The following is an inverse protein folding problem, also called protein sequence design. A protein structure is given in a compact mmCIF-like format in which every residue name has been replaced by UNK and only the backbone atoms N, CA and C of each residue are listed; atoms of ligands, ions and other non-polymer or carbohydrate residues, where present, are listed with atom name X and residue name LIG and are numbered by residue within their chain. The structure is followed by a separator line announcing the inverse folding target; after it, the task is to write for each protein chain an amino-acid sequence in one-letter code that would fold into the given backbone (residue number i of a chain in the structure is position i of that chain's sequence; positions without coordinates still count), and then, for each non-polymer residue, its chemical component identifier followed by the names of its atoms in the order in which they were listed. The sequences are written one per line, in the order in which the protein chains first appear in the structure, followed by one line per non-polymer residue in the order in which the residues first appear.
data_IF_063605570819
#
_entry.id   IF_063605570819
#
_cell.length_a   1.000
_cell.length_b   1.000
_cell.length_c   1.000
_cell.angle_alpha   90.00
_cell.angle_beta   90.00
_cell.angle_gamma   90.00
#
_symmetry.space_group_name_H-M   'P 1'
#
loop_
_entity.id
_entity.type
_entity.pdbx_description
1 polymer ?
#
# COMPACT_ATOMS: atom_id res chain seq x y z
N UNK A 1 23.03 -5.11 -9.84
CA UNK A 1 22.50 -6.08 -11.05
C UNK A 1 22.47 -8.05 -9.47
N UNK A 2 21.13 -7.85 -9.51
CA UNK A 2 20.95 -9.06 -8.55
C UNK A 2 21.68 -10.41 -8.94
N UNK A 3 22.33 -11.01 -7.70
CA UNK A 3 22.60 -12.69 -8.13
C UNK A 3 21.68 -13.61 -8.35
N UNK A 4 20.32 -13.23 -7.79
CA UNK A 4 18.60 -14.18 -7.41
C UNK A 4 18.12 -13.27 -6.84
N UNK A 5 16.67 -14.11 -7.96
CA UNK A 5 15.64 -13.61 -7.77
C UNK A 5 14.30 -14.78 -7.72
N UNK A 6 13.62 -14.51 -6.27
CA UNK A 6 12.84 -15.77 -6.77
C UNK A 6 11.37 -16.06 -7.50
N UNK A 7 11.38 -16.83 -8.59
CA UNK A 7 10.03 -16.53 -9.03
C UNK A 7 8.98 -16.75 -8.45
N UNK A 8 8.45 -15.39 -8.84
CA UNK A 8 6.82 -15.23 -7.83
C UNK A 8 5.89 -16.07 -8.40
N UNK A 9 5.37 -16.88 -7.12
CA UNK A 9 4.06 -17.55 -7.07
C UNK A 9 2.85 -17.06 -7.57
N UNK A 10 1.83 -17.86 -8.08
CA UNK A 10 0.70 -17.19 -8.61
C UNK A 10 -0.02 -16.54 -7.63
N UNK A 11 -0.72 -15.14 -7.37
CA UNK A 11 -1.42 -14.45 -6.50
C UNK A 11 -0.32 -14.53 -4.98
N UNK A 12 0.92 -14.28 -4.99
CA UNK A 12 1.74 -13.58 -4.20
C UNK A 12 1.82 -12.46 -4.11
N UNK A 13 2.11 -12.07 -2.96
CA UNK A 13 2.31 -10.12 -2.85
C UNK A 13 3.25 -9.53 -2.75
N UNK A 14 4.08 -9.01 -3.35
CA UNK A 14 5.61 -8.50 -3.65
C UNK A 14 6.20 -8.54 -2.23
N UNK A 15 5.53 -8.20 -1.03
CA UNK A 15 5.92 -8.18 0.57
C UNK A 15 6.69 -9.73 0.57
N UNK A 16 5.28 -10.95 0.11
CA UNK A 16 5.94 -12.03 0.15
C UNK A 16 7.01 -12.69 -0.34
N UNK A 17 7.50 -11.95 -1.67
CA UNK A 17 8.25 -12.35 -2.83
C UNK A 17 9.53 -11.69 -2.14
N UNK A 18 9.65 -10.64 -1.34
CA UNK A 18 10.58 -9.61 -0.85
C UNK A 18 11.07 -11.19 0.26
N UNK A 19 10.34 -10.93 1.04
CA UNK A 19 10.69 -11.87 2.20
C UNK A 19 11.18 -13.85 1.87
N UNK A 20 10.95 -14.35 0.89
CA UNK A 20 11.70 -15.23 0.32
C UNK A 20 12.90 -14.75 -0.23
N UNK A 21 13.00 -13.80 -0.90
CA UNK A 21 14.43 -13.55 -1.59
C UNK A 21 15.90 -13.12 -0.06
N UNK A 22 14.79 -12.94 1.08
CA UNK A 22 15.44 -12.39 1.94
C UNK A 22 16.18 -13.56 2.76
N UNK A 23 14.90 -14.90 2.82
CA UNK A 23 15.33 -15.88 3.57
C UNK A 23 16.55 -16.93 2.54
N UNK A 24 16.26 -17.10 1.36
CA UNK A 24 17.13 -17.57 0.69
C UNK A 24 18.50 -16.92 -0.05
N UNK A 25 18.74 -15.50 0.30
CA UNK A 25 19.95 -14.79 0.05
C UNK A 25 20.35 -14.67 1.65
N UNK A 26 20.10 -15.20 3.07
CA UNK A 26 20.39 -15.39 4.15
C UNK A 26 20.23 -14.02 4.84
N UNK A 27 19.91 -12.72 4.12
CA UNK A 27 19.87 -11.51 4.70
C UNK A 27 18.94 -11.45 5.87
N UNK A 28 19.17 -11.12 7.20
CA UNK A 28 18.14 -10.75 8.04
C UNK A 28 17.79 -9.29 7.94
N UNK A 29 18.43 -8.22 7.59
CA UNK A 29 17.73 -6.96 7.46
C UNK A 29 16.86 -6.68 6.23
N UNK A 30 15.77 -5.95 7.10
CA UNK A 30 14.74 -5.65 5.91
C UNK A 30 15.54 -4.56 5.13
N UNK A 31 16.22 -3.57 5.62
CA UNK A 31 16.47 -2.58 5.02
C UNK A 31 17.28 -3.04 3.88
N UNK A 32 18.30 -3.88 4.05
CA UNK A 32 19.41 -4.59 3.02
C UNK A 32 18.72 -5.37 1.96
N UNK A 33 17.38 -5.72 2.15
CA UNK A 33 16.34 -6.03 1.23
C UNK A 33 15.81 -4.77 -0.15
N UNK A 34 15.66 -4.00 1.20
CA UNK A 34 14.77 -2.92 0.33
C UNK A 34 16.09 -2.23 -0.23
N UNK A 35 16.94 -1.77 0.12
CA UNK A 35 18.34 -1.73 -1.01
C UNK A 35 18.78 -2.79 -1.73
N UNK A 36 18.32 -3.85 -1.73
CA UNK A 36 18.76 -5.00 -3.02
C UNK A 36 18.16 -4.78 -3.66
N UNK A 37 16.02 -5.15 -3.59
CA UNK A 37 15.74 -4.62 -4.56
C UNK A 37 15.31 -3.61 -5.45
N UNK A 38 14.75 -2.31 -4.35
CA UNK A 38 14.46 -1.45 -4.89
C UNK A 38 15.25 -0.28 -4.95
N UNK A 39 16.43 0.14 -4.30
CA UNK A 39 17.43 0.90 -4.00
C UNK A 39 17.02 1.74 -2.52
N UNK A 40 16.06 1.55 -1.85
CA UNK A 40 15.58 2.07 -1.22
C UNK A 40 16.66 2.29 0.54
N UNK A 41 17.41 3.25 0.69
CA UNK A 41 18.56 3.49 1.64
C UNK A 41 17.55 3.63 3.10
N UNK A 42 16.66 4.47 2.86
CA UNK A 42 16.01 5.28 4.12
C UNK A 42 14.47 4.67 4.24
N UNK A 43 14.15 3.37 4.58
CA UNK A 43 12.25 3.21 4.24
C UNK A 43 12.02 3.71 5.10
N UNK A 44 11.10 5.16 5.10
CA UNK A 44 10.16 5.63 6.09
C UNK A 44 9.00 4.59 6.38
N UNK A 45 9.04 4.28 7.59
CA UNK A 45 7.89 3.39 7.82
C UNK A 45 6.42 4.01 7.38
N UNK A 46 5.89 3.32 6.43
CA UNK A 46 4.42 3.24 5.59
C UNK A 46 5.06 3.65 4.26
N UNK A 47 6.00 3.68 3.45
CA UNK A 47 6.55 3.75 2.33
C UNK A 47 6.12 2.59 1.52
N UNK A 48 5.19 2.32 0.61
CA UNK A 48 4.86 1.35 -0.42
C UNK A 48 5.58 1.57 -1.36
N UNK A 49 6.63 0.37 -1.82
CA UNK A 49 7.96 -0.03 -2.38
C UNK A 49 7.75 0.15 -4.13
N UNK A 50 5.85 0.16 -4.02
CA UNK A 50 5.66 0.21 -6.01
C UNK A 50 5.95 1.08 -6.31
N UNK A 51 6.32 2.57 -6.04
CA UNK A 51 7.00 3.68 -6.90
C UNK A 51 8.67 3.20 -7.51
N UNK A 52 8.89 1.99 -7.17
CA UNK A 52 10.58 1.55 -7.66
C UNK A 52 10.57 0.55 -8.14
N UNK A 53 9.45 -0.29 -8.71
CA UNK A 53 9.15 -1.39 -8.88
C UNK A 53 10.28 -1.32 -10.51
N UNK A 54 10.18 -0.27 -11.49
CA UNK A 54 10.99 -0.14 -12.17
C UNK A 54 12.62 -0.20 -11.86
N UNK A 55 12.86 0.16 -10.86
CA UNK A 55 14.57 -0.31 -10.78
C UNK A 55 14.73 -1.93 -10.19
N UNK A 56 13.43 -2.09 -9.75
CA UNK A 56 13.42 -3.85 -9.68
C UNK A 56 13.50 -4.71 -10.79
N UNK A 57 12.51 -4.11 -11.77
CA UNK A 57 12.55 -4.67 -13.08
C UNK A 57 14.51 -4.60 -13.64
N UNK A 58 14.83 -3.73 -13.98
CA UNK A 58 16.06 -3.18 -14.35
C UNK A 58 16.95 -4.09 -13.55
N UNK A 59 16.96 -4.22 -12.40
CA UNK A 59 17.60 -5.50 -11.54
C UNK A 59 17.51 -6.67 -11.88
N UNK A 60 16.50 -7.26 -11.93
CA UNK A 60 16.00 -8.33 -12.56
C UNK A 60 15.95 -8.81 -13.90
N UNK A 61 16.03 -7.94 -14.97
CA UNK A 61 16.00 -7.95 -16.12
C UNK A 61 16.82 -9.24 -17.00
N UNK A 62 18.00 -9.53 -16.27
CA UNK A 62 18.85 -10.64 -16.88
C UNK A 62 18.42 -11.84 -16.58
N UNK A 63 17.54 -12.05 -15.49
CA UNK A 63 16.88 -13.67 -14.97
C UNK A 63 16.04 -13.99 -15.89
N UNK A 64 14.70 -13.25 -16.36
CA UNK A 64 13.66 -13.31 -16.78
C UNK A 64 12.89 -12.03 -17.27
N UNK A 65 13.05 -11.64 -18.79
CA UNK A 65 12.35 -10.85 -19.62
C UNK A 65 11.22 -10.86 -19.80
N UNK A 66 10.54 -11.59 -18.82
CA UNK A 66 9.17 -12.00 -18.80
C UNK A 66 8.20 -10.85 -17.58
N UNK A 67 9.19 -10.95 -16.85
CA UNK A 67 8.82 -9.64 -15.54
C UNK A 67 9.02 -8.18 -15.80
N UNK A 68 8.09 -7.76 -16.13
CA UNK A 68 7.79 -6.27 -16.37
C UNK A 68 7.11 -5.35 -15.44
N UNK A 69 7.27 -3.88 -15.26
CA UNK A 69 6.72 -3.34 -14.45
C UNK A 69 5.37 -3.32 -13.88
N UNK A 70 4.39 -3.41 -14.84
CA UNK A 70 2.99 -3.71 -15.13
C UNK A 70 2.66 -5.21 -14.56
N UNK A 71 3.39 -6.61 -15.10
CA UNK A 71 3.38 -7.70 -14.84
C UNK A 71 2.99 -7.72 -13.04
N UNK A 72 4.37 -6.88 -11.93
CA UNK A 72 4.44 -7.31 -10.59
C UNK A 72 3.61 -6.24 -10.12
N UNK A 73 3.24 -4.90 -10.79
CA UNK A 73 1.52 -4.00 -10.32
C UNK A 73 0.37 -4.53 -10.68
N UNK A 74 -0.16 -5.25 -11.17
CA UNK A 74 -1.16 -5.90 -11.66
C UNK A 74 -0.94 -7.09 -10.78
N UNK A 75 -0.22 -8.23 -10.77
CA UNK A 75 -0.54 -8.74 -10.15
C UNK A 75 0.10 -9.44 -8.62
N UNK A 76 1.02 -8.56 -8.36
CA UNK A 76 1.67 -8.58 -7.12
C UNK A 76 1.56 -7.66 -6.34
N UNK A 77 0.62 -6.56 -6.36
CA UNK A 77 0.33 -5.38 -5.65
C UNK A 77 -1.21 -5.11 -5.67
N UNK A 78 -1.46 -4.51 -4.47
CA UNK A 78 -3.00 -3.69 -4.62
C UNK A 78 -3.58 -2.57 -5.18
N UNK A 79 -2.56 -2.38 -6.08
CA UNK A 79 -2.40 -1.71 -6.99
C UNK A 79 -4.09 -1.29 -8.01
N UNK A 80 -4.31 -2.67 -8.20
CA UNK A 80 -5.10 -2.96 -9.22
C UNK A 80 -6.39 -2.79 -8.24
N UNK A 81 -6.51 -2.57 -7.16
CA UNK A 81 -7.90 -2.12 -5.97
C UNK A 81 -8.00 -0.69 -5.68
N UNK A 82 -6.89 -0.31 -5.98
CA UNK A 82 -6.64 1.47 -5.75
C UNK A 82 -6.74 2.25 -7.22
N UNK A 83 -6.77 1.79 -8.15
CA UNK A 83 -6.80 2.32 -9.80
C UNK A 83 -7.99 2.69 -10.31
N UNK A 84 -8.92 2.36 -9.99
CA UNK A 84 -9.97 2.67 -9.92
C UNK A 84 -10.67 4.41 -9.01
N UNK A 85 -9.90 4.33 -8.04
CA UNK A 85 -9.66 6.23 -7.44
C UNK A 85 -8.76 6.98 -7.85
N UNK A 86 -7.42 6.06 -8.65
CA UNK A 86 -7.11 7.12 -9.28
C UNK A 86 -7.42 8.04 -10.62
N UNK A 87 -7.72 9.06 -10.52
CA UNK A 87 -7.86 10.01 -11.66
C UNK A 87 -7.35 10.18 -12.79
N UNK A 88 -6.37 9.32 -12.91
CA UNK A 88 -5.71 9.00 -14.21
C UNK A 88 -5.84 7.75 -14.56
N UNK A 89 -6.10 8.28 -16.07
CA UNK A 89 -6.47 7.10 -17.53
C UNK A 89 -5.13 5.88 -17.48
N UNK A 90 -3.89 6.32 -16.65
CA UNK A 90 -2.83 5.72 -17.17
C UNK A 90 -2.47 4.63 -15.64
N UNK A 91 -2.78 3.65 -16.53
CA UNK A 91 -1.90 2.64 -15.80
C UNK A 91 -0.76 2.31 -15.85
N UNK A 92 0.65 3.70 -15.85
CA UNK A 92 1.71 3.71 -15.93
C UNK A 92 2.42 3.59 -14.55
N UNK A 93 3.58 2.94 -14.31
CA UNK A 93 4.54 3.18 -13.41
C UNK A 93 4.62 4.54 -13.11
N UNK A 94 4.57 5.92 -13.91
CA UNK A 94 4.83 7.00 -13.86
C UNK A 94 4.13 8.08 -13.05
N UNK A 95 2.50 7.13 -13.06
CA UNK A 95 0.97 7.98 -12.67
C UNK A 95 1.27 7.22 -10.96
N UNK A 96 2.20 6.26 -10.62
CA UNK A 96 2.15 5.86 -9.64
C UNK A 96 3.29 6.51 -8.53
N UNK A 97 4.32 6.85 -9.53
CA UNK A 97 5.42 7.90 -9.34
C UNK A 97 4.59 9.40 -8.60
N UNK A 98 3.94 9.63 -9.94
CA UNK A 98 2.91 10.98 -8.86
C UNK A 98 1.85 10.63 -8.26
N UNK A 99 1.53 9.51 -7.85
CA UNK A 99 0.77 9.50 -6.84
C UNK A 99 1.47 9.23 -5.30
N UNK A 100 2.85 9.01 -5.11
CA UNK A 100 3.37 8.54 -4.38
C UNK A 100 3.61 10.22 -3.09
N UNK A 101 4.34 10.19 -5.19
CA UNK A 101 4.83 12.33 -4.30
C UNK A 101 3.80 13.10 -4.14
N UNK A 102 2.62 12.76 -4.94
CA UNK A 102 1.96 13.27 -4.21
C UNK A 102 1.16 13.05 -2.43
N UNK A 103 1.44 11.77 -2.39
CA UNK A 103 0.82 11.52 -1.04
C UNK A 103 1.96 12.19 0.06
N UNK A 104 2.58 12.78 -0.35
CA UNK A 104 3.15 13.68 0.74
C UNK A 104 3.03 15.22 0.89
N UNK A 105 2.17 15.72 0.08
CA UNK A 105 1.57 16.69 -0.49
C UNK A 105 -0.04 16.85 0.57
N UNK A 106 -0.92 15.51 0.46
CA UNK A 106 -2.08 15.65 0.51
C UNK A 106 -2.09 15.66 2.23
N UNK A 107 -1.29 15.09 3.09
CA UNK A 107 -1.50 15.27 4.41
C UNK A 107 -1.71 16.28 4.83
N UNK A 108 -1.09 17.49 4.28
CA UNK A 108 -1.55 19.15 4.47
C UNK A 108 -2.25 19.80 4.28
N UNK A 109 -3.42 19.46 2.86
CA UNK A 109 -4.15 19.69 2.36
C UNK A 109 -5.51 19.36 2.50
N UNK A 110 -5.72 18.18 2.80
CA UNK A 110 -7.28 17.76 3.64
C UNK A 110 -7.63 18.19 4.80
N UNK A 111 -8.63 18.49 5.12
CA UNK A 111 -8.95 19.19 6.26
C UNK A 111 -9.62 18.33 7.38
N UNK A 112 -8.92 18.20 8.05
CA UNK A 112 -8.63 17.48 9.04
C UNK A 112 -10.67 17.61 9.69
N UNK A 113 -11.35 16.33 9.05
CA UNK A 113 -12.48 16.17 9.94
C UNK A 113 -12.94 16.53 11.15
N UNK A 114 -13.38 17.55 11.99
CA UNK A 114 -13.56 17.43 13.71
C UNK A 114 -14.26 16.19 13.78
N UNK A 115 -14.65 15.50 13.03
CA UNK A 115 -15.60 14.45 13.49
C UNK A 115 -16.02 13.64 12.36
N UNK A 116 -16.08 12.46 12.56
CA UNK A 116 -15.93 10.91 11.64
C UNK A 116 -17.99 10.82 11.40
N UNK A 117 -18.26 10.84 10.03
CA UNK A 117 -19.19 10.52 9.71
C UNK A 117 -19.14 9.16 9.83
N UNK A 118 -20.74 8.65 10.48
CA UNK A 118 -21.26 6.80 10.40
C UNK A 118 -22.45 6.72 9.90
N UNK A 119 -22.91 5.79 9.93
CA UNK A 119 -23.69 5.34 9.91
C UNK A 119 -24.76 4.52 10.83
N UNK A 120 -25.86 5.09 11.75
CA UNK A 120 -26.52 5.16 12.81
C UNK A 120 -26.74 3.67 13.10
N UNK A 121 -27.30 3.19 12.12
CA UNK A 121 -27.57 1.68 11.89
C UNK A 121 -26.40 0.53 11.98
N UNK A 122 -25.25 0.92 11.35
CA UNK A 122 -24.26 -0.10 11.14
C UNK A 122 -24.10 -0.12 12.60
N UNK A 123 -23.47 1.31 13.29
CA UNK A 123 -23.21 0.99 15.00
C UNK A 123 -23.71 0.39 15.63
N UNK A 124 -25.64 0.20 15.55
CA UNK A 124 -26.33 -1.19 16.30
C UNK A 124 -25.78 -2.03 15.99
N UNK A 125 -25.94 -2.14 14.79
CA UNK A 125 -25.58 -3.73 14.22
C UNK A 125 -24.23 -3.99 14.83
N UNK A 126 -23.22 -3.34 14.90
CA UNK A 126 -21.76 -3.23 15.32
C UNK A 126 -22.31 -3.96 16.56
N UNK A 127 -22.53 -2.94 17.46
CA UNK A 127 -23.16 -3.22 19.26
C UNK A 127 -23.65 -4.29 19.48
N UNK A 128 -24.65 -4.80 18.45
CA UNK A 128 -25.21 -6.23 18.77
C UNK A 128 -24.10 -7.75 18.35
N UNK A 129 -23.59 -7.37 17.36
CA UNK A 129 -21.98 -7.90 16.93
C UNK A 129 -20.85 -8.32 17.91
N UNK A 130 -20.52 -7.11 18.18
CA UNK A 130 -19.07 -6.94 19.31
C UNK A 130 -19.82 -6.74 20.47
N UNK A 131 -20.44 -7.32 21.65
CA UNK A 131 -20.95 -7.30 22.83
C UNK A 131 -19.93 -6.32 23.76
N UNK A 132 -18.67 -5.92 23.40
CA UNK A 132 -18.11 -4.93 23.94
C UNK A 132 -16.58 -4.14 23.09
N UNK A 133 -17.24 -2.57 22.87
CA UNK A 133 -16.40 -1.85 22.18
C UNK A 133 -17.11 -0.65 23.04
N UNK A 134 -16.05 -0.08 24.09
CA UNK A 134 -16.44 0.63 24.71
C UNK A 134 -16.13 2.32 24.15
N UNK A 135 -16.43 2.96 23.27
CA UNK A 135 -15.81 3.86 23.00
C UNK A 135 -16.49 5.01 24.02
N UNK A 136 -15.41 5.92 24.67
CA UNK A 136 -16.02 6.83 25.67
C UNK A 136 -16.16 7.85 24.62
N UNK A 137 -17.23 8.57 24.58
CA UNK A 137 -17.85 8.86 23.30
C UNK A 137 -18.15 10.56 24.06
N UNK A 138 -17.18 11.55 24.18
CA UNK A 138 -17.55 12.82 24.75
C UNK A 138 -18.65 13.42 23.81
N UNK A 139 -19.42 14.64 24.30
CA UNK A 139 -20.60 14.52 23.49
C UNK A 139 -20.79 15.09 22.10
N UNK A 140 -21.87 14.70 21.56
CA UNK A 140 -21.89 14.38 20.27
C UNK A 140 -22.82 15.53 19.42
N UNK A 141 -23.18 16.42 18.87
CA UNK A 141 -23.99 17.07 18.44
C UNK A 141 -24.97 16.30 17.38
N UNK A 142 -26.19 16.32 17.48
CA UNK A 142 -27.41 15.15 16.96
C UNK A 142 -27.40 16.30 15.91
N UNK A 143 -27.74 16.13 14.71
CA UNK A 143 -27.92 16.50 13.55
C UNK A 143 -29.01 15.73 13.09
N UNK A 144 -30.62 16.10 12.98
CA UNK A 144 -31.39 15.68 12.62
C UNK A 144 -31.49 14.68 11.32
N UNK A 145 -30.48 14.01 10.70
CA UNK A 145 -30.69 13.43 9.15
C UNK A 145 -29.24 12.69 9.34
N UNK A 146 -28.37 12.99 9.59
CA UNK A 146 -26.60 12.24 9.98
C UNK A 146 -26.08 13.16 10.96
N UNK A 147 -26.27 12.18 11.94
CA UNK A 147 -25.33 12.96 12.99
C UNK A 147 -23.88 12.76 12.89
N UNK A 148 -23.21 14.02 13.28
CA UNK A 148 -22.06 14.50 13.09
C UNK A 148 -21.09 14.90 14.08
N UNK A 149 -20.13 14.27 15.19
CA UNK A 149 -19.41 14.44 15.86
C UNK A 149 -19.03 16.02 15.86
#
# INVERSE_FOLDING_TARGET
MLAYFPRPYENETMYSIAARYANHMGVLSKNTVLEDLFDIKKPFANEDYISQIDILVLKIWNFLKEYTGEYFLNKHTVFSLFSPFTNTNHNSLSSIDNLIKRRKRYIKEIPIKESLFYCSECIKENKILHKKIDYQVGEVIIMKNYEVI
#
